data_IF_512641099453
#
_entry.id   IF_512641099453
#
_cell.length_a   1.000
_cell.length_b   1.000
_cell.length_c   1.000
_cell.angle_alpha   90.00
_cell.angle_beta   90.00
_cell.angle_gamma   90.00
#
_symmetry.space_group_name_H-M   'P 1'
#
loop_
_entity.id
_entity.type
_entity.pdbx_description
1 polymer ?
#
# COMPACT_ATOMS: atom_id res chain seq x y z
N UNK A 1 -6.22 -2.44 -10.23
CA UNK A 1 -6.25 -1.30 -9.49
C UNK A 1 -5.08 -0.22 -9.85
N UNK A 2 -6.37 0.85 -9.83
CA UNK A 2 -5.51 2.28 -9.57
C UNK A 2 -5.29 2.48 -8.71
N UNK A 3 -4.11 2.79 -7.91
CA UNK A 3 -3.73 2.67 -6.34
C UNK A 3 -2.91 4.34 -6.69
N UNK A 4 -3.51 5.19 -5.86
CA UNK A 4 -3.16 6.72 -6.25
C UNK A 4 -3.68 7.38 -4.55
N UNK A 5 -2.91 8.51 -4.56
CA UNK A 5 -2.92 9.57 -3.56
C UNK A 5 -1.51 10.61 -3.22
N UNK A 6 -1.80 11.01 -2.39
CA UNK A 6 -0.37 12.29 -2.32
C UNK A 6 0.11 12.21 -0.72
N UNK A 7 1.09 12.55 -0.76
CA UNK A 7 2.02 12.46 0.27
C UNK A 7 2.14 13.92 0.47
N UNK A 8 2.02 13.93 2.42
CA UNK A 8 1.78 15.47 2.62
C UNK A 8 2.62 15.38 3.97
N UNK A 9 2.98 16.55 4.28
CA UNK A 9 3.22 16.81 5.97
C UNK A 9 2.83 16.83 7.21
N UNK A 10 3.02 16.79 8.15
CA UNK A 10 2.39 17.10 9.47
C UNK A 10 1.22 18.34 9.50
N UNK A 11 1.59 19.47 8.40
CA UNK A 11 0.84 20.32 8.45
C UNK A 11 0.13 20.42 7.16
N UNK A 12 0.00 19.15 6.65
CA UNK A 12 -0.98 18.79 5.46
C UNK A 12 -0.07 19.34 4.10
N UNK A 13 0.89 19.59 4.18
CA UNK A 13 1.36 20.90 2.87
C UNK A 13 1.92 19.08 1.60
N UNK A 14 1.76 19.42 0.40
CA UNK A 14 2.15 18.44 -0.35
C UNK A 14 3.24 18.40 -0.98
N UNK A 15 4.09 17.29 -0.55
CA UNK A 15 5.33 16.87 -0.58
C UNK A 15 5.47 16.61 -2.26
N UNK A 16 6.09 17.17 -3.05
CA UNK A 16 6.48 17.47 -4.28
C UNK A 16 7.89 16.42 -4.61
N UNK A 17 8.50 15.88 -5.17
CA UNK A 17 9.42 14.82 -5.46
C UNK A 17 9.58 13.89 -4.24
N UNK A 18 9.03 13.48 -3.51
CA UNK A 18 9.23 12.78 -3.03
C UNK A 18 9.19 11.35 -3.77
N UNK A 19 9.87 10.04 -3.26
CA UNK A 19 9.78 8.92 -3.80
C UNK A 19 8.82 8.16 -2.71
N UNK A 20 7.63 7.25 -3.96
CA UNK A 20 7.14 6.24 -3.27
C UNK A 20 7.34 5.24 -3.43
N UNK A 21 7.60 3.94 -2.86
CA UNK A 21 7.72 2.72 -3.58
C UNK A 21 6.77 1.92 -2.82
N UNK A 22 6.27 1.12 -3.29
CA UNK A 22 5.59 -0.14 -3.10
C UNK A 22 5.94 -1.78 -3.66
N UNK A 23 5.65 -2.52 -2.65
CA UNK A 23 5.66 -3.77 -2.89
C UNK A 23 4.47 -4.66 -2.29
N UNK A 24 4.39 -5.86 -3.16
CA UNK A 24 3.21 -6.55 -3.09
C UNK A 24 3.27 -8.25 -3.25
N UNK A 25 2.67 -9.32 -2.68
CA UNK A 25 2.58 -10.28 -3.90
C UNK A 25 1.99 -10.34 -4.98
N UNK A 26 1.79 -11.36 -5.78
CA UNK A 26 0.93 -11.67 -6.38
C UNK A 26 -0.24 -12.36 -6.35
N UNK A 27 -1.24 -12.33 -7.18
CA UNK A 27 -2.53 -13.03 -6.76
C UNK A 27 -3.06 -13.84 -6.44
N UNK A 28 -1.62 -15.04 -6.54
CA UNK A 28 -1.38 -16.24 -5.27
C UNK A 28 -0.58 -16.21 -4.27
N UNK A 29 -0.62 -14.88 -3.99
CA UNK A 29 0.06 -14.87 -2.36
C UNK A 29 1.60 -14.77 -2.48
N UNK A 30 1.99 -15.16 -3.39
CA UNK A 30 3.67 -15.62 -3.79
C UNK A 30 4.45 -13.55 -3.96
N UNK A 31 5.16 -14.03 -2.82
CA UNK A 31 6.00 -12.88 -3.34
C UNK A 31 7.89 -13.03 -4.21
N UNK A 32 7.29 -12.25 -5.29
CA UNK A 32 9.03 -12.67 -5.98
C UNK A 32 10.51 -12.33 -4.97
N UNK A 33 10.63 -13.32 -4.19
CA UNK A 33 11.93 -13.29 -3.26
C UNK A 33 12.19 -14.60 -2.72
N UNK A 34 13.97 -14.63 -2.50
CA UNK A 34 14.20 -15.84 -2.31
C UNK A 34 14.09 -16.86 -1.65
N UNK A 35 13.36 -16.32 -0.35
CA UNK A 35 12.73 -16.98 0.72
C UNK A 35 11.17 -17.20 0.95
N UNK A 36 10.61 -16.96 -0.24
CA UNK A 36 9.35 -17.15 -0.76
C UNK A 36 8.91 -18.99 -0.30
N UNK A 37 8.16 -19.02 0.38
CA UNK A 37 7.82 -20.68 0.31
C UNK A 37 6.98 -21.05 -0.58
N UNK A 38 6.61 -20.20 -1.27
CA UNK A 38 5.74 -20.76 -2.58
C UNK A 38 6.26 -20.22 -4.29
N UNK A 39 7.55 -20.22 -4.38
CA UNK A 39 8.26 -20.17 -5.35
C UNK A 39 8.16 -20.23 -6.91
N UNK A 40 7.28 -21.59 -6.88
CA UNK A 40 6.76 -22.28 -8.54
C UNK A 40 5.40 -21.82 -8.32
N UNK A 41 4.25 -20.84 -7.62
CA UNK A 41 3.13 -20.71 -8.12
C UNK A 41 3.62 -19.25 -8.56
N UNK A 42 4.42 -18.29 -8.31
CA UNK A 42 4.77 -17.32 -8.60
C UNK A 42 4.53 -17.02 -10.36
N UNK A 43 3.31 -15.94 -10.05
CA UNK A 43 3.18 -14.87 -11.80
C UNK A 43 4.60 -14.57 -12.17
N UNK A 44 4.51 -15.37 -13.45
CA UNK A 44 6.26 -14.68 -13.89
C UNK A 44 5.76 -13.38 -14.93
N UNK A 45 4.46 -12.73 -14.84
CA UNK A 45 4.31 -11.65 -15.33
C UNK A 45 3.98 -10.28 -14.50
N UNK A 46 4.02 -10.69 -12.78
CA UNK A 46 4.07 -10.10 -12.18
C UNK A 46 5.13 -9.97 -11.06
N UNK A 47 5.87 -8.40 -11.27
CA UNK A 47 7.23 -8.04 -10.63
C UNK A 47 6.86 -7.59 -9.13
N UNK A 48 5.66 -7.09 -8.69
CA UNK A 48 5.60 -7.14 -7.43
C UNK A 48 6.12 -5.96 -6.91
N UNK A 49 6.79 -4.97 -7.47
CA UNK A 49 7.83 -3.91 -7.17
C UNK A 49 7.25 -2.87 -7.83
N UNK A 50 7.26 -1.38 -7.02
CA UNK A 50 6.51 -0.07 -8.20
C UNK A 50 7.61 1.14 -7.48
N UNK A 51 7.83 1.96 -8.68
CA UNK A 51 8.67 3.21 -7.74
C UNK A 51 8.05 4.42 -8.32
N UNK A 52 7.30 5.58 -7.68
CA UNK A 52 6.95 6.95 -8.43
C UNK A 52 7.51 8.06 -7.58
N UNK A 53 7.83 8.72 -8.23
CA UNK A 53 8.48 9.87 -7.95
C UNK A 53 6.86 11.33 -7.79
N UNK A 54 6.24 11.70 -6.63
CA UNK A 54 5.57 12.45 -6.64
C UNK A 54 5.20 14.05 -7.23
N UNK A 55 4.52 14.06 -8.05
CA UNK A 55 4.73 15.14 -8.94
C UNK A 55 4.61 16.19 -8.28
N UNK A 56 4.25 17.52 -8.93
CA UNK A 56 4.48 19.17 -8.31
C UNK A 56 3.18 19.26 -7.73
N UNK A 57 2.34 18.26 -7.53
CA UNK A 57 0.58 18.54 -6.36
C UNK A 57 0.95 17.69 -5.75
N UNK A 58 1.92 16.88 -5.28
CA UNK A 58 2.67 15.87 -4.37
C UNK A 58 1.70 14.35 -4.44
N UNK A 59 1.41 14.19 -5.76
CA UNK A 59 0.25 12.90 -6.33
C UNK A 59 0.91 12.09 -6.72
N UNK A 60 0.83 10.84 -6.48
CA UNK A 60 1.40 9.63 -7.33
C UNK A 60 0.74 8.46 -7.65
N UNK A 61 0.70 7.74 -8.47
CA UNK A 61 0.30 6.59 -9.13
C UNK A 61 0.85 5.39 -9.56
N UNK A 62 -0.08 4.56 -8.96
CA UNK A 62 0.46 2.90 -9.51
C UNK A 62 -0.62 2.49 -10.17
N UNK A 63 -0.42 1.40 -11.45
CA UNK A 63 -1.20 0.36 -11.66
C UNK A 63 -0.95 -1.01 -11.68
N UNK A 64 -1.73 -1.40 -10.45
CA UNK A 64 -1.13 -2.71 -9.65
C UNK A 64 -2.53 -3.88 -9.95
N UNK A 65 -2.37 -4.73 -9.50
CA UNK A 65 -3.51 -5.57 -8.71
C UNK A 65 -4.15 -5.79 -7.34
N UNK A 66 -5.45 -6.14 -7.18
CA UNK A 66 -5.67 -6.36 -5.96
C UNK A 66 -4.87 -6.94 -4.95
N UNK A 67 -4.36 -6.07 -3.75
CA UNK A 67 -3.77 -7.46 -2.70
C UNK A 67 -4.37 -8.44 -2.60
N UNK A 68 -3.89 -9.52 -2.30
CA UNK A 68 -4.28 -10.94 -1.52
C UNK A 68 -3.77 -11.50 -0.45
N UNK A 69 -4.85 -12.21 0.85
CA UNK A 69 -3.94 -13.07 1.51
C UNK A 69 -2.68 -13.78 1.36
N UNK A 70 -1.67 -13.87 2.30
CA UNK A 70 -0.73 -14.64 2.36
C UNK A 70 -0.22 -15.10 3.38
N UNK A 71 0.36 -16.27 4.01
CA UNK A 71 0.46 -17.19 5.21
C UNK A 71 0.57 -16.32 6.47
N UNK A 72 -0.63 -15.96 7.09
CA UNK A 72 -0.21 -15.32 8.20
C UNK A 72 -0.38 -14.01 8.36
N UNK A 73 -0.97 -13.71 7.05
CA UNK A 73 -0.84 -12.03 7.18
C UNK A 73 -2.52 -12.06 5.97
N UNK A 74 -3.29 -10.92 6.54
CA UNK A 74 -3.95 -10.05 5.93
C UNK A 74 -3.50 -9.36 4.50
N UNK A 75 -4.59 -8.92 3.61
CA UNK A 75 -4.32 -8.49 1.91
C UNK A 75 -3.21 -7.07 2.29
N UNK A 76 -2.16 -6.84 1.98
CA UNK A 76 -1.68 -5.29 2.30
C UNK A 76 -0.51 -5.03 1.08
N UNK A 77 -0.28 -4.20 0.58
CA UNK A 77 0.67 -3.38 0.11
C UNK A 77 1.35 -2.68 0.89
N UNK A 78 2.96 -3.22 0.79
CA UNK A 78 3.92 -2.31 1.40
C UNK A 78 4.21 -1.29 0.77
N UNK A 79 4.42 0.16 1.97
CA UNK A 79 4.58 1.55 0.93
C UNK A 79 6.23 1.61 1.70
N UNK A 80 7.31 2.66 1.27
CA UNK A 80 7.78 3.02 1.29
C UNK A 80 8.26 5.08 1.35
N UNK A 81 7.96 5.80 1.81
CA UNK A 81 8.67 6.97 1.32
C UNK A 81 9.56 7.46 1.87
N UNK A 82 10.44 7.96 0.74
CA UNK A 82 11.78 8.59 0.86
C UNK A 82 11.63 10.01 0.06
N UNK A 83 12.51 11.03 0.67
CA UNK A 83 12.34 12.48 0.76
C UNK A 83 13.61 13.19 0.62
N UNK A 84 14.19 13.86 -0.23
CA UNK A 84 15.51 14.39 -0.36
C UNK A 84 16.52 13.33 0.15
N UNK A 85 16.77 11.90 -0.34
CA UNK A 85 17.52 10.75 0.16
C UNK A 85 17.69 10.20 1.25
N UNK A 86 16.16 10.78 2.18
CA UNK A 86 15.51 10.70 3.23
C UNK A 86 14.46 9.46 3.55
N UNK A 87 14.83 8.03 3.99
CA UNK A 87 13.46 7.31 4.40
C UNK A 87 12.95 7.69 5.32
N UNK A 88 11.35 8.16 5.12
CA UNK A 88 10.55 9.06 6.22
C UNK A 88 8.99 8.14 6.86
N UNK A 89 9.13 7.13 5.68
CA UNK A 89 8.25 6.34 6.70
C UNK A 89 7.84 5.04 5.82
N UNK A 90 8.04 3.49 6.50
CA UNK A 90 7.35 2.41 6.13
C UNK A 90 6.91 1.83 6.33
N UNK A 91 5.11 1.85 5.94
CA UNK A 91 4.12 1.58 6.44
C UNK A 91 2.93 0.39 5.74
N UNK A 92 1.70 -0.10 5.43
CA UNK A 92 1.54 -1.08 5.09
C UNK A 92 -0.16 -0.44 4.33
N UNK A 93 -0.63 -0.37 3.61
CA UNK A 93 -1.96 -0.33 2.88
C UNK A 93 -2.72 -1.32 2.78
N UNK A 94 -4.04 -1.42 3.64
CA UNK A 94 -4.38 -2.90 4.02
C UNK A 94 -6.21 -2.38 3.57
N UNK A 95 -6.75 -3.89 3.09
CA UNK A 95 -7.95 -3.70 2.53
C UNK A 95 -8.81 -3.08 3.31
N UNK A 96 -9.78 -2.38 3.06
CA UNK A 96 -10.49 -1.88 4.33
C UNK A 96 -11.69 -3.09 4.84
N UNK A 97 -11.81 -3.50 6.05
CA UNK A 97 -13.04 -4.12 6.00
C UNK A 97 -12.59 -6.09 5.81
N UNK A 98 -11.64 -6.50 5.56
CA UNK A 98 -11.44 -7.93 5.13
C UNK A 98 -11.60 -8.43 6.41
N UNK A 99 -11.59 -9.53 6.73
CA UNK A 99 -12.18 -10.44 7.51
C UNK A 99 -11.01 -10.59 8.24
N UNK A 100 -9.53 -10.95 7.50
CA UNK A 100 -8.55 -10.99 7.82
C UNK A 100 -8.09 -9.86 8.78
N UNK A 101 -7.97 -9.02 8.59
CA UNK A 101 -7.57 -7.54 9.43
C UNK A 101 -7.55 -7.81 11.13
N UNK A 102 -8.87 -8.41 11.62
CA UNK A 102 -9.16 -8.60 13.14
C UNK A 102 -8.21 -9.94 13.44
N UNK A 103 -7.59 -10.92 12.24
CA UNK A 103 -6.98 -12.15 12.91
C UNK A 103 -5.10 -11.38 12.30
N UNK A 104 -4.92 -10.39 11.95
CA UNK A 104 -3.63 -10.34 11.86
C UNK A 104 -2.95 -9.40 12.88
N UNK A 105 -1.65 -10.21 13.36
CA UNK A 105 -0.64 -9.26 14.43
C UNK A 105 -0.62 -8.04 14.46
N UNK A 106 -0.05 -7.73 13.30
CA UNK A 106 0.54 -6.38 13.19
C UNK A 106 -0.25 -5.67 13.03
N UNK A 107 -1.74 -5.55 12.05
CA UNK A 107 -2.50 -4.75 11.80
C UNK A 107 -3.23 -4.95 13.60
N UNK A 108 -3.53 -5.62 14.19
CA UNK A 108 -4.05 -5.55 15.42
C UNK A 108 -3.02 -4.89 16.18
N UNK A 109 -1.48 -4.72 16.40
CA UNK A 109 -0.79 -4.01 17.49
C UNK A 109 -0.84 -2.10 16.72
N UNK A 110 -1.85 -2.32 15.47
CA UNK A 110 -1.53 -0.18 15.74
C UNK A 110 -2.94 -0.03 16.66
N UNK A 111 -2.46 1.02 17.57
CA UNK A 111 -3.21 1.14 19.21
C UNK A 111 -4.35 1.97 19.03
N UNK A 112 -4.60 2.57 17.93
CA UNK A 112 -6.30 3.23 17.81
C UNK A 112 -7.05 2.36 16.82
N UNK A 113 -8.13 3.14 17.09
CA UNK A 113 -9.00 2.92 15.48
C UNK A 113 -8.84 4.12 14.45
N UNK A 114 -8.52 4.95 14.67
CA UNK A 114 -7.82 5.81 13.91
C UNK A 114 -6.59 5.51 13.25
N UNK A 115 -5.73 4.79 13.82
CA UNK A 115 -4.34 4.77 12.99
C UNK A 115 -4.62 3.20 11.82
N UNK A 116 -5.79 2.44 12.51
CA UNK A 116 -5.85 1.72 11.95
C UNK A 116 -6.71 2.06 10.68
N UNK A 117 -7.68 2.59 10.59
CA UNK A 117 -8.34 3.28 9.66
C UNK A 117 -7.83 4.21 8.73
N UNK A 118 -6.97 4.79 9.27
CA UNK A 118 -5.39 5.45 7.93
C UNK A 118 -4.86 5.24 7.18
N UNK A 119 -4.83 3.20 7.60
CA UNK A 119 -3.84 2.39 6.72
C UNK A 119 -5.04 1.32 6.16
N UNK A 120 -6.35 1.61 6.11
CA UNK A 120 -7.49 0.45 5.32
C UNK A 120 -8.15 1.51 4.45
N UNK A 121 -8.05 1.09 2.92
CA UNK A 121 -8.12 1.70 1.68
C UNK A 121 -9.40 1.14 1.17
N UNK A 122 -10.18 1.53 0.62
CA UNK A 122 -11.20 0.85 -0.27
C UNK A 122 -10.51 0.29 -1.59
N UNK A 123 -11.16 -0.87 -1.87
CA UNK A 123 -10.83 -1.09 -3.47
C UNK A 123 -11.78 -1.32 -4.18
N UNK A 124 -12.51 -0.26 -4.57
CA UNK A 124 -13.78 -0.03 -5.15
C UNK A 124 -13.82 -0.06 -6.35
N UNK A 125 -14.75 -0.82 -7.27
CA UNK A 125 -15.14 -0.81 -8.18
C UNK A 125 -15.39 0.05 -9.14
N UNK A 126 -14.40 0.22 -10.23
CA UNK A 126 -14.63 1.41 -11.12
C UNK A 126 -16.00 1.44 -11.91
N UNK A 127 -16.97 2.16 -12.05
CA UNK A 127 -17.95 1.69 -12.87
C UNK A 127 -17.73 1.90 -14.02
N UNK A 128 -18.51 0.51 -15.08
CA UNK A 128 -18.31 0.63 -16.41
C UNK A 128 -16.79 0.32 -16.82
N UNK A 129 -15.83 -0.16 -15.81
CA UNK A 129 -14.92 -0.86 -16.43
C UNK A 129 -14.67 -2.58 -16.81
N UNK A 130 -14.40 -2.42 -18.18
CA UNK A 130 -14.97 -3.61 -19.11
C UNK A 130 -14.05 -4.81 -18.87
N UNK A 131 -12.36 -4.45 -17.27
CA UNK A 131 -11.60 -5.55 -16.83
C UNK A 131 -11.94 -6.14 -15.51
N UNK A 132 -13.38 -5.10 -15.18
CA UNK A 132 -13.50 -5.28 -13.02
C UNK A 132 -12.20 -4.23 -12.91
N UNK A 133 -11.86 -3.39 -12.97
CA UNK A 133 -10.62 -2.61 -12.67
C UNK A 133 -11.34 -1.85 -11.17
N UNK A 134 -10.02 -1.63 -10.30
CA UNK A 134 -10.26 -1.27 -8.89
C UNK A 134 -9.75 0.14 -8.63
N UNK A 135 -10.11 1.45 -7.92
CA UNK A 135 -9.82 2.60 -7.50
C UNK A 135 -9.62 2.03 -6.02
N UNK A 136 -8.41 2.67 -5.62
CA UNK A 136 -7.77 2.74 -4.24
C UNK A 136 -7.31 4.27 -3.98
N UNK A 137 -7.38 4.67 -3.16
CA UNK A 137 -6.96 6.70 -2.80
C UNK A 137 -6.62 6.13 -1.35
N UNK A 138 -4.98 6.07 -1.22
CA UNK A 138 -4.12 6.11 0.00
C UNK A 138 -3.53 7.29 0.10
N UNK A 139 -3.90 8.60 0.79
CA UNK A 139 -3.29 9.50 1.33
C UNK A 139 -2.31 9.67 2.26
N UNK A 140 -1.16 9.87 2.26
CA UNK A 140 0.03 9.34 3.36
C UNK A 140 0.28 10.65 3.71
N UNK A 141 0.55 10.76 5.20
CA UNK A 141 0.74 12.05 5.93
C UNK A 141 2.67 11.58 6.74
N UNK A 142 3.34 12.35 6.26
CA UNK A 142 4.48 11.90 6.75
C UNK A 142 4.61 12.61 8.10
N UNK A 143 5.95 12.01 9.12
CA UNK A 143 6.26 13.16 10.17
C UNK A 143 5.03 13.14 11.71
N UNK A 144 4.17 12.39 11.58
CA UNK A 144 3.47 12.00 12.33
C UNK A 144 3.39 11.18 12.86
N UNK A 145 4.16 10.43 14.14
CA UNK A 145 4.09 8.61 14.24
C UNK A 145 2.93 8.94 15.31
N UNK A 146 2.05 8.07 15.70
CA UNK A 146 0.86 8.06 16.55
C UNK A 146 1.52 8.17 18.51
N UNK A 147 2.39 8.37 18.26
CA UNK A 147 3.12 8.63 19.80
C UNK A 147 3.75 9.88 19.93
N UNK A 148 3.52 10.86 19.02
CA UNK A 148 3.41 12.09 18.86
C UNK A 148 2.48 13.07 19.08
#
# INVERSE_FOLDING_TARGET
THLTGAVVDATGRRLKNAVVEIWQCDAGGAYRHSRTGNADRADKNFQGFGRFTTSSTGEYYFRTIKPVPYPGRTPHIHVKVLHKGRELLTTQCYVKGHALNDRDGIYRSLPTAAARDALTVDFAAIPESRIGELAARFDIVVGRTPQE
#
